data_IF_823839224992
#
_entry.id   IF_823839224992
#
_cell.length_a   1.000
_cell.length_b   1.000
_cell.length_c   1.000
_cell.angle_alpha   90.00
_cell.angle_beta   90.00
_cell.angle_gamma   90.00
#
_symmetry.space_group_name_H-M   'P 1'
#
loop_
_entity.id
_entity.type
_entity.pdbx_description
1 polymer ?
#
# COMPACT_ATOMS: atom_id res chain seq x y z
N UNK A 1 68.09 -13.53 35.22
CA UNK A 1 67.43 -13.17 35.56
C UNK A 1 66.88 -12.06 34.42
N UNK A 2 66.67 -12.47 33.41
CA UNK A 2 66.23 -11.51 32.11
C UNK A 2 65.54 -12.07 30.90
N UNK A 3 64.75 -12.91 31.49
CA UNK A 3 63.67 -13.66 30.59
C UNK A 3 62.57 -14.13 31.26
N UNK A 4 61.74 -12.14 31.13
CA UNK A 4 60.40 -12.60 31.93
C UNK A 4 59.63 -11.21 31.41
N UNK A 5 60.21 -9.98 30.76
CA UNK A 5 59.26 -8.94 30.24
C UNK A 5 58.52 -8.80 28.99
N UNK A 6 59.23 -9.51 28.02
CA UNK A 6 58.84 -9.67 26.29
C UNK A 6 57.80 -10.01 25.61
N UNK A 7 56.88 -10.74 26.68
CA UNK A 7 55.76 -12.11 26.32
C UNK A 7 54.30 -11.17 26.79
N UNK A 8 53.92 -10.22 27.51
CA UNK A 8 53.13 -9.86 27.96
C UNK A 8 52.55 -8.61 27.30
N UNK A 9 53.13 -8.01 26.24
CA UNK A 9 52.85 -6.87 25.40
C UNK A 9 51.93 -7.08 23.74
N UNK A 10 52.11 -8.55 23.49
CA UNK A 10 51.20 -8.50 22.53
C UNK A 10 49.51 -8.73 22.34
N UNK A 11 49.21 -9.43 23.65
CA UNK A 11 47.85 -10.29 23.95
C UNK A 11 47.49 -8.49 23.85
N UNK A 12 47.30 -7.57 24.35
CA UNK A 12 46.52 -6.59 24.74
C UNK A 12 45.95 -5.68 23.27
N UNK A 13 46.68 -5.66 21.95
CA UNK A 13 46.22 -5.24 21.06
C UNK A 13 45.12 -5.63 20.26
N UNK A 14 44.56 -6.74 20.69
CA UNK A 14 43.13 -7.23 19.98
C UNK A 14 41.85 -6.71 20.13
N UNK A 15 41.91 -6.24 21.76
CA UNK A 15 40.50 -6.12 21.94
C UNK A 15 40.09 -4.53 21.76
N UNK A 16 40.44 -4.09 20.30
CA UNK A 16 39.88 -2.75 20.10
C UNK A 16 39.25 -2.88 18.34
N UNK A 17 38.99 -4.26 18.60
CA UNK A 17 38.07 -4.41 16.87
C UNK A 17 36.55 -5.28 17.47
N UNK A 18 35.98 -4.32 18.77
CA UNK A 18 34.66 -4.91 18.38
C UNK A 18 33.57 -4.29 19.15
N UNK A 19 33.66 -2.72 18.77
CA UNK A 19 32.89 -1.92 19.33
C UNK A 19 31.84 -1.95 17.56
N UNK A 20 30.91 -3.08 18.02
CA UNK A 20 29.97 -3.12 16.69
C UNK A 20 28.69 -1.99 17.27
N UNK A 21 28.37 -1.66 16.04
CA UNK A 21 27.27 -0.81 15.80
C UNK A 21 25.78 -1.67 16.51
N UNK A 22 25.53 -1.77 18.03
CA UNK A 22 23.92 -2.25 18.44
C UNK A 22 23.13 -0.74 18.16
N UNK A 23 23.51 -0.67 16.84
CA UNK A 23 21.90 0.51 16.94
C UNK A 23 20.87 -0.49 17.33
N UNK A 24 20.36 -0.15 18.43
CA UNK A 24 19.21 -0.80 18.88
C UNK A 24 18.20 -0.28 17.87
N UNK A 25 17.84 -1.67 16.89
CA UNK A 25 16.15 -0.89 16.55
C UNK A 25 15.00 -1.47 17.64
N UNK A 26 14.94 -0.77 18.32
CA UNK A 26 13.69 -0.77 19.11
C UNK A 26 12.76 -1.09 18.13
N UNK A 27 12.31 -2.17 17.50
CA UNK A 27 10.84 -2.42 16.76
C UNK A 27 9.75 -2.14 17.93
N UNK A 28 9.14 -0.96 18.08
CA UNK A 28 8.01 -0.80 18.85
C UNK A 28 7.00 -1.79 18.47
N UNK A 29 6.88 -2.44 19.33
CA UNK A 29 5.03 -3.24 19.39
C UNK A 29 4.43 -2.72 18.22
N UNK A 30 4.04 -3.05 17.11
CA UNK A 30 2.85 -2.25 16.51
C UNK A 30 1.60 -2.04 17.29
N UNK A 31 1.30 -1.45 17.90
CA UNK A 31 -0.14 -0.81 18.71
C UNK A 31 -0.89 -0.73 17.43
N UNK A 32 -2.00 -1.47 16.85
CA UNK A 32 -2.92 -0.97 15.93
C UNK A 32 -3.37 0.10 16.27
N UNK A 33 -3.37 1.06 15.58
CA UNK A 33 -3.33 2.40 16.00
C UNK A 33 -4.51 2.68 16.02
N UNK A 34 -5.55 2.63 17.46
CA UNK A 34 -7.19 3.25 17.26
C UNK A 34 -6.96 4.52 16.60
N UNK A 35 -5.99 5.12 16.63
CA UNK A 35 -5.83 6.76 15.60
C UNK A 35 -5.64 6.62 15.03
N UNK A 36 -6.20 5.53 13.79
CA UNK A 36 -6.01 5.62 12.15
C UNK A 36 -6.98 5.00 11.46
N UNK A 37 -7.52 5.48 10.86
CA UNK A 37 -8.63 4.84 8.98
C UNK A 37 -9.79 4.74 9.77
N UNK A 38 -10.09 5.53 10.69
CA UNK A 38 -11.65 5.79 11.17
C UNK A 38 -11.89 7.08 11.25
N UNK A 39 -13.39 6.87 11.16
CA UNK A 39 -14.22 8.62 11.67
C UNK A 39 -13.10 9.77 12.60
N UNK A 40 -13.12 9.01 13.52
CA UNK A 40 -12.67 9.58 14.63
C UNK A 40 -10.91 10.20 14.61
N UNK A 41 -10.63 9.57 13.45
CA UNK A 41 -9.04 10.29 12.89
C UNK A 41 -9.33 10.50 11.74
N UNK A 42 -10.02 11.25 11.43
CA UNK A 42 -10.44 11.88 10.19
C UNK A 42 -9.95 11.02 9.09
N UNK A 43 -10.33 9.68 9.02
CA UNK A 43 -9.62 8.84 7.97
C UNK A 43 -8.28 8.93 7.73
N UNK A 44 -7.60 9.10 8.44
CA UNK A 44 -5.88 9.70 8.26
C UNK A 44 -5.36 8.02 8.61
N UNK A 45 -4.41 7.87 7.05
CA UNK A 45 -4.30 6.41 6.77
C UNK A 45 -3.15 6.06 8.04
N UNK A 46 -3.60 4.91 7.84
CA UNK A 46 -2.37 3.99 9.17
C UNK A 46 -1.25 3.50 8.41
N UNK A 47 -1.10 3.43 7.07
CA UNK A 47 0.48 2.94 6.53
C UNK A 47 0.45 4.59 5.80
N UNK A 48 1.86 4.14 5.64
CA UNK A 48 2.99 4.74 4.53
C UNK A 48 2.37 4.76 3.38
N UNK A 49 2.57 5.73 2.68
CA UNK A 49 1.59 5.76 1.04
C UNK A 49 3.14 5.09 0.47
N UNK A 50 4.16 5.39 0.78
CA UNK A 50 5.00 4.54 0.02
C UNK A 50 5.10 2.88 -0.03
N UNK A 51 4.81 2.32 1.00
CA UNK A 51 4.45 1.01 1.07
C UNK A 51 3.26 0.44 0.69
N UNK A 52 2.05 1.33 0.78
CA UNK A 52 1.09 1.04 0.77
C UNK A 52 0.91 0.97 -0.96
N UNK A 53 1.24 1.76 -1.85
CA UNK A 53 1.99 1.46 -2.90
C UNK A 53 3.10 0.50 -4.02
N UNK A 54 3.21 0.12 -2.95
CA UNK A 54 4.51 -1.28 -3.59
C UNK A 54 3.21 -1.93 -3.10
N UNK A 55 2.40 -2.31 -1.91
CA UNK A 55 1.30 -3.36 -2.11
C UNK A 55 0.45 -3.71 -3.44
N UNK A 56 0.18 -2.17 -3.47
CA UNK A 56 -1.20 -1.38 -4.65
C UNK A 56 -0.43 -2.17 -5.69
N UNK A 57 0.80 -1.48 -6.14
CA UNK A 57 1.76 -1.91 -7.59
C UNK A 57 1.61 -3.47 -7.75
N UNK A 58 1.83 -3.90 -6.55
CA UNK A 58 2.33 -5.48 -6.14
C UNK A 58 1.14 -6.34 -6.78
N UNK A 59 -0.22 -5.75 -6.74
CA UNK A 59 -1.46 -6.54 -6.90
C UNK A 59 -1.80 -6.14 -8.64
N UNK A 60 -1.20 -5.25 -9.28
CA UNK A 60 -1.77 -4.23 -10.63
C UNK A 60 -0.75 -5.06 -11.55
N UNK A 61 0.27 -5.66 -10.69
CA UNK A 61 1.16 -6.52 -11.75
C UNK A 61 0.46 -7.72 -12.63
N UNK A 62 -0.57 -8.13 -11.53
CA UNK A 62 -1.35 -9.69 -11.79
C UNK A 62 -2.79 -8.93 -12.75
N UNK A 63 -3.71 -7.92 -12.70
CA UNK A 63 -4.55 -7.65 -12.87
C UNK A 63 -4.66 -6.26 -13.75
N UNK A 64 -4.00 -5.47 -13.97
CA UNK A 64 -3.65 -4.28 -14.87
C UNK A 64 -2.64 -4.49 -15.24
N UNK A 65 -2.91 -4.04 -16.70
CA UNK A 65 -1.86 -4.08 -17.77
C UNK A 65 -0.91 -2.67 -17.67
N UNK A 66 0.77 -3.03 -18.35
CA UNK A 66 1.54 -1.77 -17.91
C UNK A 66 1.26 -0.66 -18.44
N UNK A 67 0.61 -0.15 -19.46
CA UNK A 67 -0.33 1.12 -19.78
C UNK A 67 -1.25 1.94 -18.35
N UNK A 68 -1.94 0.94 -17.83
CA UNK A 68 -2.65 1.17 -16.56
C UNK A 68 -1.79 1.62 -15.65
N UNK A 69 -1.03 0.86 -15.60
CA UNK A 69 -0.54 0.94 -13.95
C UNK A 69 -0.49 2.54 -13.32
N UNK A 70 -0.05 3.44 -14.24
CA UNK A 70 0.24 4.86 -13.57
C UNK A 70 -0.68 5.05 -12.54
N UNK A 71 -2.06 4.40 -12.55
CA UNK A 71 -3.08 4.35 -11.82
C UNK A 71 -2.77 4.06 -10.05
N UNK A 72 -1.77 3.29 -10.07
CA UNK A 72 -1.78 1.93 -9.23
C UNK A 72 -1.24 2.26 -7.80
N UNK A 73 -1.31 3.62 -7.46
CA UNK A 73 -0.93 4.28 -6.64
C UNK A 73 -1.84 5.31 -5.63
N UNK A 74 -1.61 5.43 -4.61
CA UNK A 74 -2.73 6.31 -3.73
C UNK A 74 -2.08 8.03 -3.53
N UNK A 75 -2.62 8.46 -4.60
CA UNK A 75 -2.44 9.83 -4.92
C UNK A 75 -4.04 10.21 -4.57
N UNK A 76 -3.42 11.35 -3.46
CA UNK A 76 -4.87 11.92 -2.44
C UNK A 76 -4.95 13.49 -2.48
N UNK A 77 -3.83 13.86 -3.29
CA UNK A 77 -3.88 15.55 -3.40
C UNK A 77 -4.88 15.63 -4.73
N UNK A 78 -6.21 16.49 -4.52
CA UNK A 78 -6.76 16.93 -5.77
C UNK A 78 -6.70 16.99 -7.03
N UNK A 79 -5.35 17.57 -7.03
CA UNK A 79 -4.54 18.40 -8.10
C UNK A 79 -3.53 16.91 -8.76
N UNK A 80 -3.17 16.78 -8.33
CA UNK A 80 -2.12 15.47 -8.84
C UNK A 80 -2.82 14.07 -9.18
N UNK A 81 -3.96 13.86 -7.88
CA UNK A 81 -4.69 12.72 -8.78
C UNK A 81 -5.32 12.96 -10.14
N UNK A 82 -6.07 14.36 -10.37
CA UNK A 82 -6.41 14.78 -11.95
C UNK A 82 -5.51 14.53 -12.35
N UNK A 83 -4.05 14.66 -12.17
CA UNK A 83 -3.10 14.73 -13.29
C UNK A 83 -2.58 13.38 -13.68
N UNK A 84 -2.71 12.79 -12.84
CA UNK A 84 -2.44 10.98 -12.81
C UNK A 84 -3.38 10.14 -13.38
N UNK A 85 -5.07 10.65 -13.22
CA UNK A 85 -6.02 10.53 -14.29
C UNK A 85 -5.90 10.57 -15.91
N UNK A 86 -5.43 12.02 -15.76
CA UNK A 86 -5.52 12.43 -17.42
C UNK A 86 -4.66 11.94 -17.97
N UNK A 87 -3.23 11.91 -17.36
CA UNK A 87 -1.93 10.80 -18.36
C UNK A 87 -2.30 10.07 -18.60
N UNK A 88 -2.73 8.86 -17.62
CA UNK A 88 -2.97 7.52 -17.80
C UNK A 88 -4.13 7.52 -18.61
N UNK A 89 -5.43 8.19 -18.97
CA UNK A 89 -6.14 8.12 -19.27
C UNK A 89 -6.58 8.20 -21.03
N UNK A 90 -5.20 9.66 -21.07
CA UNK A 90 -4.65 9.63 -22.91
C UNK A 90 -4.80 9.29 -23.10
N UNK A 91 -5.84 9.64 -24.45
CA UNK A 91 -6.66 8.41 -25.58
C UNK A 91 -5.04 7.86 -25.79
N UNK A 92 -5.33 6.58 -25.76
CA UNK A 92 -4.70 5.41 -26.39
C UNK A 92 -3.94 4.60 -25.58
N UNK A 93 -3.13 5.33 -24.07
CA UNK A 93 -2.94 4.28 -23.17
C UNK A 93 -3.61 3.67 -22.24
N UNK A 94 -4.63 3.85 -21.38
CA UNK A 94 -5.35 3.29 -20.51
C UNK A 94 -6.46 3.08 -21.69
N UNK A 95 -7.28 1.85 -21.48
CA UNK A 95 -8.45 1.40 -21.19
C UNK A 95 -9.55 1.16 -20.61
N UNK A 96 -9.37 2.59 -19.50
CA UNK A 96 -9.66 2.63 -18.05
C UNK A 96 -11.11 1.92 -17.76
N UNK A 97 -12.07 2.07 -19.05
CA UNK A 97 -13.28 1.23 -19.16
C UNK A 97 -13.13 -0.17 -18.53
N UNK A 98 -12.03 -1.14 -19.24
CA UNK A 98 -11.57 -2.52 -18.75
C UNK A 98 -11.31 -2.22 -17.78
N UNK A 99 -10.59 -1.93 -17.04
CA UNK A 99 -9.40 -2.18 -15.90
C UNK A 99 -10.12 -1.18 -14.59
N UNK A 100 -10.86 -0.44 -14.40
CA UNK A 100 -10.77 0.21 -13.61
C UNK A 100 -11.57 -0.69 -12.59
N UNK A 101 -12.39 -1.72 -12.99
CA UNK A 101 -12.52 -2.59 -11.21
C UNK A 101 -11.39 -3.28 -11.10
N UNK A 102 -10.56 -3.57 -12.14
CA UNK A 102 -9.22 -4.22 -11.72
C UNK A 102 -8.41 -3.28 -10.76
N UNK A 103 -8.39 -1.90 -10.97
CA UNK A 103 -7.31 -0.98 -10.00
C UNK A 103 -8.54 -1.09 -8.75
N UNK A 104 -9.55 -0.69 -8.59
CA UNK A 104 -10.37 -0.48 -7.50
C UNK A 104 -10.07 -1.38 -6.84
N UNK A 105 -10.57 -3.00 -7.30
CA UNK A 105 -9.91 -3.88 -6.09
C UNK A 105 -8.39 -4.13 -5.53
N UNK A 106 -8.05 -3.98 -6.39
CA UNK A 106 -6.36 -3.90 -6.14
C UNK A 106 -5.88 -2.74 -5.02
N UNK A 107 -6.80 -1.90 -4.88
CA UNK A 107 -6.62 -0.87 -4.21
C UNK A 107 -7.23 -0.76 -3.02
N UNK A 108 -8.76 -1.66 -3.05
CA UNK A 108 -9.42 -2.05 -1.76
C UNK A 108 -9.00 -3.21 -1.22
N UNK A 109 -8.14 -3.66 -1.91
CA UNK A 109 -7.42 -5.08 -1.56
C UNK A 109 -9.05 -5.91 -0.96
N UNK A 110 -8.78 -6.26 -0.01
CA UNK A 110 -9.89 -7.18 0.98
C UNK A 110 -10.75 -5.80 1.78
N UNK A 111 -10.56 -5.00 1.88
CA UNK A 111 -11.23 -3.93 3.03
C UNK A 111 -12.73 -2.98 2.06
N UNK A 112 -13.49 -2.93 2.86
CA UNK A 112 -15.09 -2.39 2.27
C UNK A 112 -14.63 -0.75 3.23
N UNK A 113 -14.59 0.23 2.06
CA UNK A 113 -14.58 1.56 2.35
C UNK A 113 -15.94 2.94 2.14
N UNK A 114 -16.78 2.02 2.10
CA UNK A 114 -17.89 2.58 2.03
C UNK A 114 -18.22 3.93 3.28
N UNK A 115 -18.08 3.53 4.16
CA UNK A 115 -18.28 4.84 5.61
C UNK A 115 -17.30 5.97 5.27
N UNK A 116 -15.76 5.18 4.75
CA UNK A 116 -15.11 6.60 4.30
C UNK A 116 -15.49 7.70 3.65
N UNK A 117 -15.86 6.96 2.14
CA UNK A 117 -16.50 7.11 0.88
C UNK A 117 -17.78 7.91 1.38
N UNK A 118 -18.54 7.56 2.05
CA UNK A 118 -19.64 8.74 2.50
C UNK A 118 -19.24 9.59 3.47
N UNK A 119 -18.87 9.49 4.09
CA UNK A 119 -18.21 10.98 4.87
C UNK A 119 -17.16 11.70 4.16
N UNK A 120 -16.40 11.25 2.81
CA UNK A 120 -15.80 12.13 1.66
C UNK A 120 -16.94 12.62 0.65
N UNK A 121 -18.85 11.92 1.04
CA UNK A 121 -19.79 12.75 0.19
C UNK A 121 -19.87 12.19 -1.70
N UNK A 122 -19.35 11.03 -1.43
CA UNK A 122 -19.06 10.25 -2.45
C UNK A 122 -20.45 9.54 -3.02
N UNK A 123 -21.46 9.39 -2.08
CA UNK A 123 -22.38 8.91 -2.59
C UNK A 123 -23.48 10.26 -2.93
N UNK A 124 -23.60 11.21 -2.44
CA UNK A 124 -23.76 12.76 -3.23
C UNK A 124 -23.57 12.81 -4.38
N UNK A 125 -22.96 12.07 -5.37
CA UNK A 125 -22.83 12.14 -6.82
C UNK A 125 -23.92 11.29 -7.55
N UNK A 126 -23.69 10.47 -6.39
CA UNK A 126 -24.59 9.35 -6.98
C UNK A 126 -24.46 7.92 -6.37
N UNK A 127 -25.71 6.89 -5.86
CA UNK A 127 -25.35 5.57 -5.26
C UNK A 127 -24.75 4.58 -5.80
N UNK A 128 -24.27 4.76 -7.09
CA UNK A 128 -23.58 3.95 -7.93
C UNK A 128 -21.89 4.33 -7.88
N UNK A 129 -21.49 5.31 -7.36
CA UNK A 129 -20.08 6.04 -7.13
C UNK A 129 -19.20 4.89 -5.98
N UNK A 130 -20.53 4.56 -4.71
CA UNK A 130 -20.57 3.27 -3.79
C UNK A 130 -19.30 2.02 -4.15
N UNK A 131 -19.68 1.43 -5.55
CA UNK A 131 -18.85 0.52 -5.96
C UNK A 131 -17.36 0.61 -6.21
N UNK A 132 -16.92 2.08 -6.24
CA UNK A 132 -15.64 2.13 -6.15
C UNK A 132 -15.14 1.98 -4.73
N UNK A 133 -15.56 2.04 -3.67
CA UNK A 133 -15.27 1.89 -2.24
C UNK A 133 -14.73 0.61 -1.64
N UNK A 134 -15.15 -0.23 -2.47
CA UNK A 134 -15.56 -1.78 -2.05
C UNK A 134 -14.15 -2.29 -2.72
N UNK A 135 -13.82 -3.43 -2.37
CA UNK A 135 -13.41 -4.96 -3.19
C UNK A 135 -14.25 -5.44 -4.63
N UNK A 136 -13.91 -5.64 -5.82
CA UNK A 136 -14.53 -5.46 -6.71
C UNK A 136 -14.78 -7.53 -6.78
N UNK A 137 -16.24 -8.29 -6.49
CA UNK A 137 -15.95 -9.61 -6.68
C UNK A 137 -15.44 -10.07 -7.76
N UNK A 138 -15.59 -9.03 -9.03
CA UNK A 138 -14.70 -9.93 -9.67
C UNK A 138 -13.95 -8.91 -10.76
N UNK A 139 -12.59 -8.83 -10.62
CA UNK A 139 -11.65 -7.96 -10.84
C UNK A 139 -11.53 -7.46 -12.49
N UNK A 140 -12.02 -8.72 -13.03
CA UNK A 140 -12.47 -8.17 -14.64
C UNK A 140 -13.43 -8.23 -15.25
N UNK A 141 -14.31 -8.43 -14.45
CA UNK A 141 -16.08 -8.10 -14.91
C UNK A 141 -15.90 -7.01 -16.02
N UNK A 142 -15.42 -6.25 -16.06
CA UNK A 142 -15.06 -5.24 -16.80
C UNK A 142 -14.59 -5.29 -18.47
N UNK A 143 -13.88 -6.07 -18.12
CA UNK A 143 -12.86 -6.61 -19.22
C UNK A 143 -13.58 -6.53 -21.02
N UNK A 144 -14.91 -7.20 -21.24
CA UNK A 144 -15.73 -7.49 -22.14
C UNK A 144 -16.18 -5.69 -22.66
N UNK A 145 -15.89 -4.86 -21.82
CA UNK A 145 -16.66 -3.25 -21.99
C UNK A 145 -15.88 -2.51 -23.14
N UNK A 146 -16.99 -1.82 -23.64
CA UNK A 146 -16.61 -1.06 -24.81
C UNK A 146 -16.18 0.16 -24.82
N UNK A 147 -16.95 0.70 -23.53
CA UNK A 147 -16.96 2.07 -23.04
C UNK A 147 -17.31 2.03 -21.63
N UNK A 148 -16.87 3.33 -20.93
CA UNK A 148 -16.74 3.60 -19.13
C UNK A 148 -18.23 3.68 -19.10
N UNK A 149 -19.54 3.24 -18.18
CA UNK A 149 -20.44 3.32 -17.94
C UNK A 149 -20.36 5.03 -17.74
N UNK A 150 -21.70 6.01 -17.67
CA UNK A 150 -21.75 7.38 -17.89
C UNK A 150 -21.31 8.13 -16.59
N UNK A 151 -22.44 6.72 -16.19
CA UNK A 151 -22.65 7.08 -14.82
C UNK A 151 -21.73 7.18 -13.48
N UNK A 152 -20.50 6.20 -13.99
CA UNK A 152 -19.02 6.01 -13.59
C UNK A 152 -18.13 7.43 -13.44
N UNK A 153 -17.96 7.84 -15.07
CA UNK A 153 -17.89 8.91 -15.43
C UNK A 153 -16.93 10.27 -13.86
N UNK A 154 -18.73 10.38 -13.82
CA UNK A 154 -18.96 11.40 -12.38
C UNK A 154 -17.93 10.96 -11.62
N UNK A 155 -18.11 9.60 -10.95
CA UNK A 155 -17.58 9.23 -9.85
C UNK A 155 -15.95 9.66 -9.73
N UNK A 156 -15.29 9.69 -10.75
CA UNK A 156 -13.61 10.21 -11.21
C UNK A 156 -13.36 11.47 -10.59
N UNK A 157 -14.80 12.33 -10.27
CA UNK A 157 -14.08 13.32 -9.72
C UNK A 157 -13.70 13.76 -8.51
N UNK A 158 -14.08 12.58 -7.87
CA UNK A 158 -13.60 11.97 -6.55
C UNK A 158 -12.43 11.14 -6.05
N UNK A 159 -11.55 10.79 -7.53
CA UNK A 159 -11.01 10.00 -7.09
C UNK A 159 -10.00 10.44 -6.47
N UNK A 160 -9.56 11.75 -5.66
CA UNK A 160 -8.35 11.52 -4.49
C UNK A 160 -9.02 10.95 -3.23
N UNK A 161 -10.30 11.01 -3.23
CA UNK A 161 -10.81 10.74 -1.94
C UNK A 161 -11.20 9.24 -2.22
N UNK A 162 -11.41 8.49 -3.30
CA UNK A 162 -11.47 7.19 -3.28
C UNK A 162 -10.19 6.73 -2.80
N UNK A 163 -9.36 7.31 -4.06
CA UNK A 163 -7.59 6.64 -3.15
C UNK A 163 -7.45 6.70 -1.70
N UNK A 164 -7.55 8.08 -1.20
CA UNK A 164 -7.47 8.74 0.74
C UNK A 164 -8.35 7.17 1.31
N UNK A 165 -9.28 6.67 0.81
CA UNK A 165 -10.50 6.05 1.72
C UNK A 165 -9.44 4.15 1.55
N UNK A 166 -9.20 4.10 0.26
CA UNK A 166 -8.35 2.83 0.06
C UNK A 166 -7.25 2.99 1.02
N UNK A 167 -6.69 4.09 0.55
CA UNK A 167 -5.41 4.02 1.92
C UNK A 167 -5.65 3.86 3.14
N UNK A 168 -6.65 4.85 3.46
CA UNK A 168 -7.35 4.92 4.77
C UNK A 168 -7.72 3.71 5.25
N UNK A 169 -8.04 2.31 4.91
CA UNK A 169 -8.67 1.19 5.17
C UNK A 169 -7.55 0.29 4.86
N UNK A 170 -6.22 0.39 5.08
CA UNK A 170 -4.77 -0.53 4.95
C UNK A 170 -5.10 -0.37 6.57
N UNK A 171 -4.62 -1.83 6.72
CA UNK A 171 -4.12 -2.30 7.76
C UNK A 171 -2.60 -2.60 7.49
N UNK A 172 -1.69 -2.49 8.71
CA UNK A 172 -0.55 -3.00 8.47
C UNK A 172 -0.03 -4.79 9.21
N UNK A 173 0.26 -5.50 8.43
CA UNK A 173 -0.07 -7.11 8.80
C UNK A 173 0.87 -6.99 10.06
N UNK A 174 1.30 -7.26 11.07
CA UNK A 174 1.92 -7.77 11.61
C UNK A 174 2.78 -9.12 10.90
N UNK A 175 4.18 -8.89 10.14
CA UNK A 175 4.58 -9.73 9.79
C UNK A 175 5.70 -9.85 11.34
N UNK A 176 5.40 -11.40 11.62
CA UNK A 176 5.62 -11.70 13.07
C UNK A 176 6.86 -12.69 11.86
N UNK A 177 7.96 -12.04 11.81
CA UNK A 177 9.23 -12.81 11.39
C UNK A 177 9.53 -13.57 12.30
N UNK A 178 8.51 -14.83 12.73
CA UNK A 178 9.81 -15.79 13.25
C UNK A 178 10.63 -15.68 12.43
N UNK A 179 11.70 -15.32 13.58
CA UNK A 179 13.54 -16.27 13.53
C UNK A 179 13.51 -17.82 12.60
N UNK A 180 13.29 -18.06 11.44
CA UNK A 180 14.02 -19.62 11.01
C UNK A 180 14.97 -20.11 11.90
N UNK A 181 14.65 -20.69 13.01
CA UNK A 181 16.21 -20.86 13.55
C UNK A 181 16.24 -22.42 12.40
N UNK A 182 17.13 -22.78 11.94
CA UNK A 182 17.33 -23.84 10.90
C UNK A 182 16.96 -25.41 11.25
N UNK A 183 16.16 -25.39 11.43
CA UNK A 183 15.50 -27.16 11.64
C UNK A 183 13.94 -27.10 11.83
N UNK A 184 13.62 -26.83 10.09
CA UNK A 184 12.46 -27.83 9.69
C UNK A 184 12.56 -27.90 8.56
N UNK A 185 13.15 -28.90 7.85
CA UNK A 185 13.09 -28.83 6.16
C UNK A 185 12.99 -30.50 6.65
N UNK A 186 11.40 -31.05 6.84
CA UNK A 186 10.94 -32.26 7.03
C UNK A 186 9.91 -32.07 6.50
N UNK A 187 9.15 -32.92 5.95
CA UNK A 187 8.10 -33.14 5.39
C UNK A 187 7.13 -32.40 5.11
N UNK A 188 6.74 -31.88 3.89
CA UNK A 188 5.45 -32.09 2.82
C UNK A 188 6.90 -32.38 1.22
#
# INVERSE_FOLDING_TARGET
MILCFRMIRSVATVALLATIALAQNKVTEFENPTDCGNQASDWKPCIERKIADQVFGSCCERFVPPECRGLCIYENHPIEARVVLMHTIQPSRCRLYKYLSSIVHCAAQTHDNSECCRDMGLEDIGSQCMQLCRPQANPRQLWGAKSLRKDLVQCLSKWDQVMHCHQSGLRARKINVQNDSPDSLKHV
#
